data_IF_683376049484
#
_entry.id   IF_683376049484
#
_cell.length_a   1.000
_cell.length_b   1.000
_cell.length_c   1.000
_cell.angle_alpha   90.00
_cell.angle_beta   90.00
_cell.angle_gamma   90.00
#
_symmetry.space_group_name_H-M   'P 1'
#
loop_
_entity.id
_entity.type
_entity.pdbx_description
1 polymer ?
#
# COMPACT_ATOMS: atom_id res chain seq x y z
N UNK A 1 -18.16 23.68 -12.91
CA UNK A 1 -17.51 24.42 -11.48
C UNK A 1 -15.88 23.72 -11.75
N UNK A 2 -14.71 24.48 -11.79
CA UNK A 2 -13.72 24.59 -11.57
C UNK A 2 -13.13 23.19 -10.74
N UNK A 3 -12.45 22.02 -11.22
CA UNK A 3 -11.91 21.39 -9.90
C UNK A 3 -10.90 22.04 -9.17
N UNK A 4 -11.30 21.98 -7.93
CA UNK A 4 -10.38 22.65 -6.96
C UNK A 4 -8.81 21.86 -6.76
N UNK A 5 -8.09 22.18 -6.72
CA UNK A 5 -6.28 21.52 -6.76
C UNK A 5 -6.25 21.04 -5.67
N UNK A 6 -6.20 20.03 -5.46
CA UNK A 6 -5.96 18.91 -4.36
C UNK A 6 -4.06 18.43 -4.11
N UNK A 7 -3.66 18.42 -2.68
CA UNK A 7 -2.17 18.01 -2.66
C UNK A 7 -2.16 16.73 -2.11
N UNK A 8 -1.65 15.79 -2.66
CA UNK A 8 -1.86 14.17 -2.68
C UNK A 8 -0.02 14.03 -2.24
N UNK A 9 0.45 12.67 -1.56
CA UNK A 9 1.53 12.60 -1.37
C UNK A 9 1.32 11.04 -1.63
N UNK A 10 2.72 10.36 -2.52
CA UNK A 10 2.75 9.06 -2.91
C UNK A 10 4.09 8.23 -2.31
N UNK A 11 4.03 7.61 -1.60
CA UNK A 11 5.24 6.27 -2.26
C UNK A 11 5.61 5.44 -2.71
N UNK A 12 7.02 5.22 -3.49
CA UNK A 12 6.76 4.17 -4.75
C UNK A 12 5.78 4.99 -5.78
N UNK A 13 5.87 6.15 -6.36
CA UNK A 13 5.38 6.94 -7.15
C UNK A 13 6.46 6.77 -8.19
N UNK A 14 7.32 6.08 -8.58
CA UNK A 14 8.49 6.42 -9.89
C UNK A 14 7.92 4.91 -10.29
N UNK A 15 7.29 3.69 -10.32
CA UNK A 15 6.86 2.65 -10.86
C UNK A 15 5.68 2.44 -10.70
N UNK A 16 5.37 1.05 -12.07
CA UNK A 16 3.86 0.66 -11.66
C UNK A 16 2.79 0.70 -11.19
N UNK A 17 1.56 0.63 -9.92
CA UNK A 17 0.34 1.40 -9.92
C UNK A 17 0.63 2.79 -9.31
N UNK A 18 1.90 2.74 -8.13
CA UNK A 18 2.04 4.57 -7.49
C UNK A 18 2.29 5.75 -8.70
N UNK A 19 2.61 4.88 -10.17
CA UNK A 19 3.28 5.96 -11.36
C UNK A 19 2.67 6.61 -12.12
N UNK A 20 1.19 5.38 -12.24
CA UNK A 20 -0.15 5.80 -12.83
C UNK A 20 -0.74 5.91 -12.08
N UNK A 21 -1.25 5.74 -10.52
CA UNK A 21 -2.19 6.72 -9.85
C UNK A 21 -1.64 8.32 -10.11
N UNK A 22 -0.18 8.39 -10.25
CA UNK A 22 0.27 9.68 -9.94
C UNK A 22 0.30 10.51 -11.21
N UNK A 23 0.81 9.88 -12.43
CA UNK A 23 0.15 10.39 -13.60
C UNK A 23 -1.71 10.71 -13.88
N UNK A 24 -2.91 9.65 -13.38
CA UNK A 24 -4.14 10.21 -13.28
C UNK A 24 -4.07 11.42 -12.26
N UNK A 25 -3.41 11.44 -11.17
CA UNK A 25 -3.48 12.51 -10.03
C UNK A 25 -3.55 14.28 -10.92
N UNK A 26 -2.17 13.73 -11.45
CA UNK A 26 -1.41 15.31 -12.48
C UNK A 26 -2.60 15.32 -13.37
N UNK A 27 -2.94 14.70 -13.94
CA UNK A 27 -3.72 14.82 -15.22
C UNK A 27 -5.14 15.41 -14.41
N UNK A 28 -5.64 15.74 -13.41
CA UNK A 28 -6.81 15.72 -13.11
C UNK A 28 -5.88 17.63 -12.84
N UNK A 29 -5.30 17.99 -12.58
CA UNK A 29 -4.47 19.16 -12.35
C UNK A 29 -4.35 18.97 -10.96
N UNK A 30 -4.36 18.20 -10.08
CA UNK A 30 -4.08 17.93 -8.61
C UNK A 30 -1.95 18.19 -8.25
N UNK A 31 -1.76 18.63 -7.23
CA UNK A 31 0.04 18.66 -6.71
C UNK A 31 -0.06 16.79 -6.54
N UNK A 32 1.03 16.27 -7.02
CA UNK A 32 1.69 14.76 -6.31
C UNK A 32 2.56 15.40 -5.98
N UNK A 33 2.81 15.29 -4.86
CA UNK A 33 4.40 14.90 -3.69
C UNK A 33 4.86 13.15 -4.24
N UNK A 34 6.55 12.88 -4.67
CA UNK A 34 6.45 11.53 -4.80
C UNK A 34 7.76 11.04 -4.25
N UNK A 35 7.85 10.12 -3.23
CA UNK A 35 8.76 9.90 -2.27
C UNK A 35 8.73 8.10 -2.98
N UNK A 36 10.27 8.27 -3.34
CA UNK A 36 10.77 6.70 -3.45
C UNK A 36 12.50 6.88 -3.30
N UNK A 37 12.82 5.22 -3.56
CA UNK A 37 14.15 5.52 -3.29
C UNK A 37 15.23 5.41 -4.59
N UNK A 38 14.63 5.81 -5.44
CA UNK A 38 15.86 5.89 -6.91
C UNK A 38 15.20 7.77 -7.22
N UNK A 39 14.15 8.00 -7.36
CA UNK A 39 13.45 9.12 -8.51
C UNK A 39 12.49 9.24 -7.86
N UNK A 40 11.96 10.72 -7.46
CA UNK A 40 11.07 11.09 -7.06
C UNK A 40 11.12 12.71 -6.81
N UNK A 41 9.82 13.75 -6.08
CA UNK A 41 10.44 14.48 -5.71
C UNK A 41 11.45 14.21 -3.76
N UNK A 42 11.05 13.51 -3.21
CA UNK A 42 11.99 13.27 -2.29
C UNK A 42 12.87 12.04 -2.83
N UNK A 43 13.47 12.14 -2.52
CA UNK A 43 14.44 10.73 -2.59
C UNK A 43 15.01 10.01 -1.01
N UNK A 44 14.48 8.64 -0.57
CA UNK A 44 14.49 8.06 0.39
C UNK A 44 14.49 6.70 0.53
N UNK A 45 15.77 6.14 1.39
CA UNK A 45 14.84 4.41 1.90
C UNK A 45 14.28 3.99 2.81
N UNK A 46 13.08 4.14 2.32
CA UNK A 46 11.87 3.90 3.37
C UNK A 46 12.43 2.57 4.78
N UNK A 47 13.04 1.68 4.00
CA UNK A 47 13.47 0.58 5.09
C UNK A 47 14.26 0.93 6.00
N UNK A 48 14.95 2.34 6.45
CA UNK A 48 15.67 2.77 7.39
C UNK A 48 14.85 3.89 8.18
N UNK A 49 15.03 4.00 9.80
CA UNK A 49 14.70 4.77 10.40
C UNK A 49 14.64 6.16 9.92
N UNK A 50 16.36 6.67 9.35
CA UNK A 50 16.46 8.18 8.88
C UNK A 50 15.96 8.12 7.24
N UNK A 51 15.50 6.90 5.93
CA UNK A 51 15.28 7.25 5.33
C UNK A 51 13.30 7.79 5.38
N UNK A 52 13.04 6.58 6.32
CA UNK A 52 11.28 7.44 6.77
C UNK A 52 10.99 8.75 7.52
N UNK A 53 11.73 9.38 8.21
CA UNK A 53 11.99 10.97 8.84
C UNK A 53 12.45 11.71 7.69
N UNK A 54 13.40 11.04 6.48
CA UNK A 54 13.51 12.30 5.20
C UNK A 54 12.27 12.23 4.58
N UNK A 55 11.93 11.16 4.69
CA UNK A 55 10.43 10.95 3.86
C UNK A 55 9.01 12.07 4.28
N UNK A 56 8.93 12.06 5.71
CA UNK A 56 8.00 12.70 6.13
C UNK A 56 8.79 14.42 6.26
N UNK A 57 9.99 15.02 6.70
CA UNK A 57 10.15 15.73 6.76
C UNK A 57 10.07 16.57 5.50
N UNK A 58 10.48 15.70 4.16
CA UNK A 58 10.15 16.27 3.11
C UNK A 58 8.91 16.64 2.50
N UNK A 59 7.74 15.90 3.27
CA UNK A 59 6.57 15.99 2.57
C UNK A 59 6.05 17.32 3.17
N UNK A 60 6.45 17.13 4.35
CA UNK A 60 6.01 18.21 5.27
C UNK A 60 6.22 19.66 5.08
N UNK A 61 7.60 19.96 4.36
CA UNK A 61 7.71 20.73 3.73
C UNK A 61 7.68 21.27 2.40
N UNK A 62 7.15 20.12 1.62
CA UNK A 62 6.12 20.12 0.34
C UNK A 62 5.02 20.34 0.35
N UNK A 63 4.15 20.32 1.61
CA UNK A 63 2.62 20.40 1.75
C UNK A 63 2.45 21.12 3.10
N UNK A 64 2.71 22.17 3.72
CA UNK A 64 2.61 22.90 4.72
C UNK A 64 1.37 23.01 5.26
N UNK A 65 0.85 23.53 3.81
CA UNK A 65 -1.22 23.29 4.30
C UNK A 65 -1.85 21.99 4.75
N UNK A 66 -1.39 20.81 4.85
CA UNK A 66 -1.62 19.52 5.02
C UNK A 66 -2.01 19.23 3.24
N UNK A 67 -2.52 17.61 3.34
CA UNK A 67 -2.72 16.78 2.63
C UNK A 67 -4.02 16.15 2.14
N UNK A 68 -4.39 16.15 1.13
CA UNK A 68 -5.70 15.80 0.78
C UNK A 68 -5.97 13.95 0.72
N UNK A 69 -4.85 14.22 0.85
CA UNK A 69 -4.63 12.84 0.54
C UNK A 69 -3.27 11.89 0.36
N UNK A 70 -2.71 10.86 1.33
CA UNK A 70 -1.59 9.88 1.29
C UNK A 70 -1.66 8.57 1.00
N UNK A 71 -0.94 8.51 -0.10
CA UNK A 71 -1.04 6.57 -0.55
C UNK A 71 0.54 6.22 -0.23
N UNK A 72 0.65 5.02 0.75
CA UNK A 72 1.49 4.34 1.30
C UNK A 72 1.97 3.65 0.14
N UNK A 73 2.06 3.84 -1.43
CA UNK A 73 2.21 2.59 -2.31
C UNK A 73 3.72 1.45 -2.37
N UNK A 74 5.10 2.41 -2.06
CA UNK A 74 6.08 1.82 -1.42
C UNK A 74 6.33 0.29 -1.10
N UNK A 75 6.61 -1.02 -1.61
CA UNK A 75 6.48 -2.13 -1.28
C UNK A 75 7.54 -3.42 -2.03
N UNK A 76 7.72 -3.88 -1.43
CA UNK A 76 8.72 -5.26 -2.22
C UNK A 76 7.92 -6.35 -2.42
N UNK A 77 8.52 -7.15 -3.29
CA UNK A 77 8.03 -8.40 -4.08
C UNK A 77 8.58 -9.60 -2.98
N UNK A 78 7.63 -10.59 -2.78
CA UNK A 78 8.15 -11.67 -1.75
C UNK A 78 9.39 -12.14 -2.45
N UNK A 79 10.02 -12.16 -3.43
CA UNK A 79 11.54 -12.75 -3.44
C UNK A 79 12.63 -11.63 -3.50
N UNK A 80 12.16 -10.78 -2.58
CA UNK A 80 13.06 -9.54 -1.85
C UNK A 80 13.47 -10.20 -0.55
N UNK A 81 15.32 -10.35 -0.61
CA UNK A 81 16.38 -10.24 0.21
C UNK A 81 17.29 -9.61 1.10
N UNK A 82 17.55 -9.26 2.52
CA UNK A 82 16.67 -10.53 3.48
C UNK A 82 14.89 -9.69 3.29
N UNK A 83 14.41 -11.27 3.96
CA UNK A 83 12.44 -11.04 4.12
C UNK A 83 12.36 -9.75 5.00
N UNK A 84 13.14 -9.68 6.13
CA UNK A 84 13.15 -8.43 6.94
C UNK A 84 13.06 -7.07 6.13
N UNK A 85 13.26 -7.06 5.00
CA UNK A 85 13.58 -5.69 4.20
C UNK A 85 11.79 -5.42 3.74
N UNK A 86 11.26 -6.67 3.62
CA UNK A 86 9.81 -7.05 3.35
C UNK A 86 9.36 -6.27 4.53
N UNK A 87 8.95 -6.61 5.67
CA UNK A 87 8.25 -5.85 6.72
C UNK A 87 8.75 -4.33 6.93
N UNK A 88 10.00 -4.08 6.94
CA UNK A 88 10.32 -2.69 7.10
C UNK A 88 10.07 -2.09 6.14
N UNK A 89 9.97 -2.01 4.79
CA UNK A 89 9.22 -1.31 4.08
C UNK A 89 7.50 -1.72 3.35
N UNK A 90 7.18 -2.74 3.91
CA UNK A 90 5.62 -3.01 3.35
C UNK A 90 4.52 -3.12 4.80
N UNK A 91 5.27 -2.52 5.93
CA UNK A 91 4.96 -2.39 7.12
C UNK A 91 4.91 -1.60 8.09
N UNK A 92 6.26 -1.40 8.60
CA UNK A 92 6.96 -0.28 9.37
C UNK A 92 6.66 1.10 8.44
N UNK A 93 7.50 1.29 7.62
CA UNK A 93 7.65 2.65 6.57
C UNK A 93 6.09 2.68 6.47
N UNK A 94 5.57 2.39 6.01
CA UNK A 94 3.71 2.61 6.21
C UNK A 94 3.02 2.95 6.99
N UNK A 95 2.91 2.31 8.29
CA UNK A 95 2.65 2.93 9.81
C UNK A 95 3.41 4.24 9.79
N UNK A 96 4.79 4.00 10.17
CA UNK A 96 5.50 5.72 10.50
C UNK A 96 5.11 6.59 9.80
N UNK A 97 4.91 6.49 8.14
CA UNK A 97 5.26 7.26 7.52
C UNK A 97 3.48 7.76 7.51
N UNK A 98 2.21 6.89 7.75
CA UNK A 98 0.93 7.49 8.19
C UNK A 98 0.76 8.17 9.25
N UNK A 99 1.45 7.61 10.47
CA UNK A 99 1.30 8.37 11.62
C UNK A 99 2.22 9.69 11.16
N UNK A 100 3.09 9.59 11.43
CA UNK A 100 4.03 10.91 10.55
C UNK A 100 3.60 11.85 9.85
N UNK A 101 2.35 11.90 9.02
CA UNK A 101 2.10 12.96 8.58
C UNK A 101 0.39 12.99 8.48
N UNK A 102 0.30 12.58 9.86
CA UNK A 102 -1.08 12.29 10.19
C UNK A 102 -1.80 14.07 10.47
N UNK A 103 -0.93 14.53 11.18
CA UNK A 103 -1.51 16.12 11.45
C UNK A 103 -1.93 17.01 9.94
N UNK A 104 -1.09 16.94 8.78
CA UNK A 104 -1.61 17.29 7.50
C UNK A 104 -2.49 16.99 7.08
N UNK A 105 -2.90 15.75 7.03
CA UNK A 105 -4.11 14.89 6.87
C UNK A 105 -5.60 15.46 7.48
N UNK A 106 -5.36 15.82 8.56
CA UNK A 106 -6.37 15.78 9.89
C UNK A 106 -6.44 17.66 8.88
N UNK A 107 -5.20 18.23 8.66
CA UNK A 107 -5.79 20.13 8.07
C UNK A 107 -6.90 20.34 7.22
N UNK A 108 -6.97 18.76 6.05
CA UNK A 108 -7.88 18.98 5.51
C UNK A 108 -9.12 17.77 5.05
N UNK A 109 -8.91 17.16 6.22
CA UNK A 109 -9.52 15.97 6.39
C UNK A 109 -9.63 14.81 5.38
N UNK A 110 -8.15 14.45 5.18
CA UNK A 110 -7.84 14.08 4.10
C UNK A 110 -8.08 12.49 3.81
N UNK A 111 -7.51 11.84 2.94
CA UNK A 111 -7.71 10.35 3.24
C UNK A 111 -6.47 9.54 2.66
N UNK A 112 -6.21 8.39 3.68
CA UNK A 112 -5.11 7.60 3.37
C UNK A 112 -5.48 5.98 2.98
N UNK A 113 -5.29 5.99 1.34
CA UNK A 113 -5.31 5.22 1.19
C UNK A 113 -3.79 4.04 0.80
N UNK A 114 -4.31 3.03 1.77
CA UNK A 114 -3.03 1.99 1.95
C UNK A 114 -3.35 1.40 0.69
N UNK A 115 -2.16 -0.09 0.56
CA UNK A 115 -1.78 -1.12 -0.71
C UNK A 115 -1.52 -2.05 -0.12
N UNK A 116 -3.03 -3.31 0.17
CA UNK A 116 -2.90 -4.35 0.56
C UNK A 116 -2.24 -5.17 -0.65
N UNK A 117 -3.30 -6.55 -0.63
CA UNK A 117 -3.12 -7.82 -1.89
C UNK A 117 -4.25 -8.65 -1.42
N UNK A 118 -4.49 -9.06 -2.32
CA UNK A 118 -5.22 -10.43 -2.30
C UNK A 118 -4.86 -11.93 -1.52
N UNK A 119 -3.76 -11.36 -1.67
CA UNK A 119 -2.60 -12.38 -0.79
C UNK A 119 -2.62 -11.90 0.80
N UNK A 120 -3.31 -10.91 1.13
CA UNK A 120 -3.32 -11.25 2.75
C UNK A 120 -4.20 -11.93 3.29
N UNK A 121 -5.71 -12.25 3.12
CA UNK A 121 -6.09 -13.36 3.98
C UNK A 121 -5.66 -14.48 3.85
N UNK A 122 -4.14 -15.18 3.27
CA UNK A 122 -4.02 -15.92 3.36
C UNK A 122 -3.44 -16.12 4.75
N UNK A 123 -2.82 -15.16 5.09
CA UNK A 123 -1.92 -15.48 6.43
C UNK A 123 -3.01 -15.09 7.40
N UNK A 124 -3.06 -15.91 8.49
CA UNK A 124 -3.96 -15.78 9.65
C UNK A 124 -3.32 -14.87 10.20
N UNK A 125 -4.92 -14.65 11.33
CA UNK A 125 -4.49 -13.04 11.82
C UNK A 125 -3.22 -13.20 13.32
N UNK A 126 -3.29 -14.66 13.77
CA UNK A 126 -2.64 -14.69 15.13
C UNK A 126 -1.32 -15.73 14.97
N UNK A 127 -0.77 -14.86 13.49
CA UNK A 127 0.26 -15.35 13.10
C UNK A 127 1.68 -14.77 13.85
N UNK A 128 2.73 -15.20 14.33
CA UNK A 128 3.67 -15.05 14.99
C UNK A 128 4.04 -13.32 14.17
N UNK A 129 5.08 -13.44 12.94
CA UNK A 129 5.09 -12.31 12.24
C UNK A 129 3.86 -11.23 12.20
N UNK A 130 2.65 -11.42 12.38
CA UNK A 130 1.91 -10.56 11.96
C UNK A 130 1.29 -9.97 13.08
N UNK A 131 1.74 -10.47 14.43
CA UNK A 131 1.44 -10.14 15.38
C UNK A 131 2.44 -9.48 16.35
N UNK A 132 3.47 -9.67 15.90
CA UNK A 132 5.05 -8.82 15.99
C UNK A 132 4.92 -7.17 15.04
N UNK A 133 4.47 -7.41 14.43
CA UNK A 133 4.35 -6.30 13.55
C UNK A 133 2.78 -5.24 14.24
N UNK A 134 1.91 -6.26 14.45
CA UNK A 134 0.91 -4.89 15.04
C UNK A 134 1.08 -4.88 16.32
N UNK A 135 2.06 -5.54 16.94
CA UNK A 135 2.77 -5.10 18.31
C UNK A 135 3.68 -3.57 18.21
N UNK A 136 4.07 -3.33 16.68
CA UNK A 136 5.25 -2.42 16.75
C UNK A 136 6.22 -2.97 16.92
N UNK A 137 7.12 -3.59 17.27
CA UNK A 137 8.03 -4.40 17.46
C UNK A 137 8.77 -5.08 15.95
N UNK A 138 9.79 -3.82 15.65
CA UNK A 138 10.14 -4.75 14.41
C UNK A 138 11.58 -5.17 14.64
N UNK A 139 12.25 -5.24 15.23
CA UNK A 139 13.27 -6.20 15.72
C UNK A 139 12.83 -7.62 15.56
N UNK A 140 11.56 -7.67 16.46
CA UNK A 140 11.07 -9.06 16.92
C UNK A 140 10.22 -9.46 15.45
N UNK A 141 9.93 -8.45 14.52
CA UNK A 141 9.13 -9.23 13.55
C UNK A 141 10.32 -9.75 12.26
N UNK A 142 11.03 -8.56 12.09
CA UNK A 142 12.01 -9.17 11.50
C UNK A 142 12.83 -10.38 12.00
N UNK A 143 13.25 -10.84 13.06
CA UNK A 143 13.67 -12.15 13.24
C UNK A 143 12.91 -12.72 13.25
N UNK A 144 11.61 -12.87 13.06
CA UNK A 144 10.65 -13.86 13.10
C UNK A 144 10.49 -14.19 11.48
N UNK A 145 10.32 -13.30 10.81
CA UNK A 145 10.27 -13.48 9.16
C UNK A 145 11.47 -14.12 8.26
N UNK A 146 12.88 -13.67 8.86
CA UNK A 146 13.80 -13.76 8.38
C UNK A 146 14.46 -15.20 8.69
N UNK A 147 13.49 -15.81 8.91
CA UNK A 147 13.44 -17.67 9.43
C UNK A 147 12.32 -18.04 8.92
N UNK A 148 11.85 -17.53 8.00
CA UNK A 148 10.56 -18.58 7.26
C UNK A 148 10.46 -18.19 5.83
N UNK A 149 9.90 -18.25 5.01
CA UNK A 149 9.38 -17.93 3.67
C UNK A 149 8.88 -16.36 2.99
N UNK A 150 9.32 -16.38 1.39
CA UNK A 150 9.10 -14.61 0.62
C UNK A 150 7.48 -14.55 1.07
N UNK A 151 6.65 -15.64 0.79
CA UNK A 151 5.04 -15.71 1.17
C UNK A 151 4.88 -15.07 1.96
N UNK A 152 4.89 -15.46 3.11
CA UNK A 152 4.60 -15.39 4.98
C UNK A 152 5.24 -13.81 4.96
N UNK A 153 6.57 -13.53 3.86
CA UNK A 153 6.91 -11.97 4.64
C UNK A 153 5.94 -11.05 3.91
N UNK A 154 5.74 -11.29 2.59
CA UNK A 154 4.55 -10.33 1.77
C UNK A 154 3.26 -10.49 2.15
N UNK A 155 2.83 -11.49 2.17
CA UNK A 155 1.25 -11.67 2.26
C UNK A 155 0.98 -11.15 3.90
N UNK A 156 1.86 -12.13 5.49
CA UNK A 156 1.68 -11.32 6.78
C UNK A 156 1.88 -9.94 6.54
N UNK A 157 2.83 -8.90 5.56
CA UNK A 157 2.89 -7.91 5.62
C UNK A 157 1.67 -7.18 5.44
N UNK A 158 0.91 -7.48 4.43
CA UNK A 158 -0.45 -7.13 3.72
C UNK A 158 -1.59 -7.07 4.68
N UNK A 159 -1.63 -8.22 5.52
CA UNK A 159 -2.32 -8.72 6.26
C UNK A 159 -1.96 -8.19 7.32
N UNK A 160 -0.99 -7.66 8.22
CA UNK A 160 -0.66 -6.99 9.70
C UNK A 160 -1.04 -5.31 8.94
N UNK A 161 -1.13 -4.79 7.55
CA UNK A 161 -1.43 -3.27 7.86
C UNK A 161 -3.21 -3.53 7.32
N UNK A 162 -3.43 -4.18 6.63
CA UNK A 162 -5.01 -4.19 6.92
C UNK A 162 -5.75 -3.98 8.55
N UNK A 163 -5.36 -4.92 9.19
CA UNK A 163 -5.64 -5.50 10.18
C UNK A 163 -5.76 -3.73 11.05
N UNK A 164 -4.03 -3.11 11.00
CA UNK A 164 -3.68 -1.63 11.44
C UNK A 164 -4.36 -1.11 11.14
N UNK A 165 -4.78 -0.51 10.19
CA UNK A 165 -5.84 0.16 9.29
C UNK A 165 -7.21 0.02 10.38
N UNK A 166 -7.86 -1.15 10.40
CA UNK A 166 -8.94 -1.54 11.09
C UNK A 166 -9.03 -1.26 12.58
N UNK A 167 -8.02 -1.30 13.00
CA UNK A 167 -8.02 -1.35 14.38
C UNK A 167 -7.57 0.27 14.72
N UNK A 168 -7.07 1.35 14.22
CA UNK A 168 -7.22 2.60 14.05
C UNK A 168 -8.50 3.23 13.29
N UNK A 169 -9.26 2.67 12.75
CA UNK A 169 -10.18 3.63 11.91
C UNK A 169 -10.68 4.66 13.02
N UNK A 170 -11.35 4.04 14.02
CA UNK A 170 -11.77 5.21 15.22
C UNK A 170 -11.09 6.14 14.89
N UNK A 171 -10.01 6.04 15.51
CA UNK A 171 -9.16 7.36 16.13
C UNK A 171 -8.76 8.35 14.31
N UNK A 172 -8.69 7.98 13.11
CA UNK A 172 -8.54 8.69 12.79
C UNK A 172 -10.20 9.19 11.87
N UNK A 173 -11.22 8.32 11.91
CA UNK A 173 -11.76 9.11 11.20
C UNK A 173 -12.82 9.98 12.38
N UNK A 174 -12.67 10.32 14.05
CA UNK A 174 -12.64 11.19 14.67
C UNK A 174 -12.35 12.64 14.67
N UNK A 175 -10.77 12.99 14.13
CA UNK A 175 -10.28 13.72 13.19
C UNK A 175 -10.91 14.27 12.18
N UNK A 176 -11.85 13.38 11.17
CA UNK A 176 -12.70 13.49 9.76
C UNK A 176 -11.51 13.19 8.46
N UNK A 177 -10.44 12.13 9.03
CA UNK A 177 -9.50 11.80 7.78
C UNK A 177 -10.00 9.97 7.84
N UNK A 178 -10.27 9.58 6.79
CA UNK A 178 -10.82 8.50 6.03
C UNK A 178 -9.40 7.31 5.86
N UNK A 179 -9.44 6.02 6.34
CA UNK A 179 -8.62 5.17 6.08
C UNK A 179 -9.05 4.06 5.30
N UNK A 180 -8.93 3.48 4.13
CA UNK A 180 -9.05 2.76 3.23
C UNK A 180 -7.96 1.95 2.61
N UNK A 181 -8.25 0.86 2.22
CA UNK A 181 -7.23 -0.14 1.46
C UNK A 181 -7.76 -0.67 -0.09
N UNK A 182 -6.65 -0.62 -0.80
CA UNK A 182 -6.97 -1.25 -1.99
C UNK A 182 -6.15 -3.04 -1.93
N UNK A 183 -6.51 -4.10 -2.17
CA UNK A 183 -6.13 -5.20 -2.03
C UNK A 183 -6.00 -5.63 -3.90
N UNK A 184 -4.92 -5.28 -4.69
CA UNK A 184 -4.56 -5.55 -5.74
C UNK A 184 -4.47 -7.13 -5.90
N UNK A 185 -4.96 -8.35 -6.87
CA UNK A 185 -4.84 -9.14 -7.84
C UNK A 185 -3.55 -9.14 -8.57
N UNK A 186 -2.98 -9.83 -9.12
CA UNK A 186 -2.06 -9.19 -9.85
C UNK A 186 -1.76 -8.86 -10.97
N UNK A 187 -0.84 -7.57 -10.85
CA UNK A 187 -0.68 -6.27 -11.68
C UNK A 187 0.16 -6.49 -12.06
N UNK A 188 0.55 -6.06 -13.51
CA UNK A 188 1.25 -6.57 -14.13
C UNK A 188 2.43 -5.15 -14.07
N UNK A 189 3.15 -5.01 -13.30
CA UNK A 189 4.45 -4.12 -13.07
C UNK A 189 5.92 -4.37 -12.69
N UNK A 190 6.50 -4.04 -13.12
CA UNK A 190 8.19 -4.37 -12.81
C UNK A 190 8.32 -5.42 -11.33
N UNK A 191 7.73 -5.04 -10.18
CA UNK A 191 7.49 -5.64 -9.08
C UNK A 191 7.07 -7.49 -9.23
N UNK A 192 6.07 -6.90 -10.03
CA UNK A 192 5.61 -8.52 -10.27
C UNK A 192 6.48 -9.32 -11.30
N UNK A 193 6.92 -8.85 -12.46
CA UNK A 193 8.06 -9.10 -13.04
C UNK A 193 9.64 -10.11 -12.58
N UNK A 194 9.70 -9.36 -11.31
CA UNK A 194 10.63 -10.22 -10.26
C UNK A 194 10.14 -11.11 -10.20
N UNK A 195 8.83 -11.61 -9.44
CA UNK A 195 8.29 -12.76 -9.46
C UNK A 195 8.19 -13.58 -10.60
N UNK A 196 7.39 -12.92 -11.45
CA UNK A 196 7.42 -14.07 -12.80
C UNK A 196 8.85 -14.58 -12.87
N UNK A 197 9.62 -13.83 -12.85
CA UNK A 197 11.32 -14.56 -12.98
C UNK A 197 11.70 -15.45 -12.34
N UNK A 198 11.49 -15.48 -11.24
CA UNK A 198 11.75 -15.98 -9.72
C UNK A 198 11.37 -17.37 -10.34
N UNK A 199 12.59 -18.98 -9.92
CA UNK A 199 12.66 -20.15 -10.24
C UNK A 199 11.76 -20.76 -9.15
N UNK A 200 10.99 -20.00 -8.13
CA UNK A 200 10.52 -20.67 -7.09
C UNK A 200 8.89 -19.93 -7.10
N UNK A 201 8.35 -19.10 -7.33
CA UNK A 201 7.40 -18.24 -7.59
C UNK A 201 6.62 -18.10 -9.32
N UNK A 202 7.68 -18.51 -10.14
CA UNK A 202 7.12 -17.89 -11.28
C UNK A 202 5.94 -18.34 -11.83
N UNK A 203 6.32 -20.18 -12.08
CA UNK A 203 5.29 -21.46 -12.10
C UNK A 203 3.90 -20.28 -11.73
N UNK A 204 4.02 -20.53 -9.80
CA UNK A 204 2.37 -20.57 -9.61
C UNK A 204 2.11 -19.65 -9.75
N UNK A 205 2.75 -18.14 -10.29
CA UNK A 205 2.23 -16.81 -9.87
C UNK A 205 1.33 -16.89 -11.87
N UNK A 206 2.49 -17.68 -12.62
CA UNK A 206 1.44 -18.13 -13.96
C UNK A 206 0.37 -18.85 -13.84
N UNK A 207 0.14 -19.84 -13.51
CA UNK A 207 -0.47 -20.43 -13.47
C UNK A 207 -2.21 -20.29 -12.65
N UNK A 208 -1.38 -19.12 -11.79
CA UNK A 208 -2.95 -18.38 -10.49
C UNK A 208 -3.20 -17.54 -11.67
N UNK A 209 -2.78 -17.02 -12.37
CA UNK A 209 -2.81 -15.35 -13.56
C UNK A 209 -3.87 -16.31 -14.49
N UNK A 210 -3.38 -17.20 -15.16
CA UNK A 210 -4.35 -18.00 -15.75
C UNK A 210 -5.49 -18.88 -15.15
N UNK A 211 -5.80 -18.40 -14.51
CA UNK A 211 -7.37 -19.01 -13.07
C UNK A 211 -8.16 -17.67 -12.92
N UNK A 212 -7.60 -16.25 -13.14
CA UNK A 212 -8.43 -14.91 -12.48
C UNK A 212 -9.44 -15.20 -13.46
N UNK A 213 -11.14 -15.20 -12.73
CA UNK A 213 -11.64 -15.54 -13.25
C UNK A 213 -12.27 -14.21 -14.19
N UNK A 214 -12.05 -13.02 -13.89
CA UNK A 214 -12.50 -11.91 -15.69
C UNK A 214 -11.34 -12.44 -16.97
N UNK A 215 -10.13 -13.39 -16.34
CA UNK A 215 -9.75 -14.02 -17.82
C UNK A 215 -8.31 -13.19 -18.11
N UNK A 216 -8.05 -12.49 -17.43
CA UNK A 216 -7.12 -11.58 -17.80
C UNK A 216 -6.09 -11.24 -16.55
N UNK A 217 -4.87 -10.73 -16.19
CA UNK A 217 -4.34 -10.44 -15.36
C UNK A 217 -4.11 -8.69 -15.14
N UNK A 218 -4.46 -7.53 -14.09
CA UNK A 218 -4.78 -6.12 -13.86
C UNK A 218 -3.05 -5.60 -14.64
N UNK A 219 -3.99 -4.72 -14.99
CA UNK A 219 -2.74 -3.30 -15.55
C UNK A 219 -2.60 -2.09 -14.15
N UNK A 220 -1.54 -1.41 -14.53
CA UNK A 220 -1.34 -0.53 -13.09
C UNK A 220 -3.05 0.66 -13.45
N UNK A 221 -3.00 0.36 -14.47
CA UNK A 221 -4.72 1.42 -14.65
C UNK A 221 -5.60 1.25 -14.32
N UNK A 222 -6.13 -0.30 -14.56
CA UNK A 222 -7.16 -1.29 -13.00
C UNK A 222 -7.44 -0.87 -12.00
N UNK A 223 -6.00 -0.52 -11.40
CA UNK A 223 -6.35 -0.46 -9.34
C UNK A 223 -5.95 0.89 -9.44
N UNK A 224 -4.60 1.89 -10.35
CA UNK A 224 -5.06 3.34 -10.24
C UNK A 224 -6.53 3.92 -10.44
N UNK A 225 -7.67 3.46 -11.22
CA UNK A 225 -8.99 3.94 -11.31
C UNK A 225 -9.76 3.88 -10.57
N UNK A 226 -9.00 2.62 -9.33
CA UNK A 226 -10.34 2.34 -8.23
C UNK A 226 -9.66 3.20 -7.17
N UNK A 227 -8.65 3.33 -7.13
CA UNK A 227 -7.23 4.42 -5.99
C UNK A 227 -8.01 5.45 -6.59
N UNK A 228 -8.07 6.02 -7.62
CA UNK A 228 -8.62 7.68 -7.77
C UNK A 228 -10.19 7.60 -7.39
N UNK A 229 -10.62 7.01 -7.20
CA UNK A 229 -12.42 6.97 -6.87
C UNK A 229 -12.49 7.13 -5.39
N UNK A 230 -11.34 6.36 -4.60
CA UNK A 230 -11.35 5.92 -3.24
C UNK A 230 -10.97 7.22 -2.69
N UNK A 231 -9.99 7.97 -3.42
CA UNK A 231 -9.24 9.44 -2.96
C UNK A 231 -10.28 10.26 -2.98
N UNK A 232 -11.54 10.20 -3.97
CA UNK A 232 -11.91 11.21 -4.29
C UNK A 232 -13.36 11.84 -3.40
N UNK A 233 -14.28 12.65 -3.60
CA UNK A 233 -15.37 12.93 -2.47
C UNK A 233 -16.74 11.93 -2.75
N UNK A 234 -16.59 11.64 -4.32
CA UNK A 234 -17.62 10.71 -4.15
C UNK A 234 -17.90 9.08 -2.87
N UNK A 235 -15.84 9.68 -2.61
CA UNK A 235 -15.67 8.09 -1.99
C UNK A 235 -15.96 8.82 -0.21
N UNK A 236 -16.59 9.65 -0.20
CA UNK A 236 -16.48 10.51 1.47
C UNK A 236 -17.33 9.36 2.44
N UNK A 237 -17.89 8.50 2.16
CA UNK A 237 -18.47 7.83 3.26
C UNK A 237 -17.85 6.41 3.06
N UNK A 238 -16.83 5.97 2.18
CA UNK A 238 -16.08 4.76 2.29
C UNK A 238 -14.89 5.23 3.59
N UNK A 239 -15.29 4.38 4.45
CA UNK A 239 -14.28 4.46 5.78
C UNK A 239 -13.76 2.52 6.12
N UNK A 240 -12.27 2.39 6.54
CA UNK A 240 -12.21 1.78 7.06
C UNK A 240 -12.40 0.13 6.62
N UNK A 241 -13.27 0.25 4.88
CA UNK A 241 -13.04 -1.07 3.73
C UNK A 241 -11.42 -1.29 3.25
N UNK A 242 -11.49 -2.53 2.62
CA UNK A 242 -10.58 -2.96 1.81
C UNK A 242 -11.59 -3.28 0.63
N UNK A 243 -10.87 -2.97 -0.52
CA UNK A 243 -11.62 -3.42 -1.71
C UNK A 243 -10.52 -4.34 -2.95
N UNK A 244 -11.24 -5.45 -2.99
CA UNK A 244 -10.87 -6.14 -3.71
C UNK A 244 -10.71 -5.41 -5.23
N UNK A 245 -9.22 -5.65 -5.72
CA UNK A 245 -9.10 -5.04 -7.08
C UNK A 245 -8.76 -6.61 -8.26
N UNK A 246 -9.02 -7.49 -8.19
CA UNK A 246 -8.18 -8.77 -8.38
C UNK A 246 -8.73 -9.75 -9.36
N UNK A 247 -9.92 -9.30 -10.20
CA UNK A 247 -10.30 -9.72 -11.03
C UNK A 247 -11.41 -10.65 -10.38
N UNK A 248 -11.65 -11.07 -9.13
CA UNK A 248 -12.64 -11.97 -7.94
C UNK A 248 -11.61 -13.35 -7.98
N UNK A 249 -10.62 -13.28 -8.46
CA UNK A 249 -9.49 -14.53 -7.39
C UNK A 249 -9.88 -14.39 -5.97
N UNK A 250 -10.27 -13.58 -5.07
CA UNK A 250 -10.02 -13.51 -4.05
C UNK A 250 -11.71 -14.08 -3.60
N UNK A 251 -12.90 -13.65 -4.01
CA UNK A 251 -14.05 -14.22 -4.05
C UNK A 251 -13.83 -16.15 -4.80
N UNK A 252 -12.81 -15.83 -5.46
CA UNK A 252 -12.84 -17.75 -5.84
C UNK A 252 -11.92 -18.59 -5.15
N UNK A 253 -11.57 -17.85 -4.36
CA UNK A 253 -10.19 -18.70 -3.17
C UNK A 253 -11.25 -18.80 -2.02
N UNK A 254 -12.09 -17.91 -1.62
CA UNK A 254 -12.79 -17.68 -0.34
C UNK A 254 -14.06 -17.13 -0.44
N UNK A 255 -14.95 -18.33 -1.03
CA UNK A 255 -16.53 -17.94 -1.81
C UNK A 255 -17.23 -17.94 -0.66
N UNK A 256 -16.87 -18.07 0.53
CA UNK A 256 -17.50 -18.36 1.84
C UNK A 256 -17.03 -17.25 2.98
N UNK A 257 -15.80 -16.44 2.65
CA UNK A 257 -15.43 -15.70 3.32
C UNK A 257 -15.89 -14.14 2.92
N UNK A 258 -16.23 -13.23 3.70
CA UNK A 258 -15.54 -11.36 2.97
C UNK A 258 -14.98 -10.42 3.84
#
# INVERSE_FOLDING_TARGET
>A
MGMTMRTFAITGGATGIGAELRRQLQAQGHKVISVDIKEGDIVADLSTDAGRQTAIDGVRGLAPDGLDGFIPCAGLPPVAKPLSLIARVNYFAVVATVVGLRDLLEKKKGSVLLVSSNSAPMIATDDAFVQACLAGDEDAACAEIDARDGHTAYAGSKRAITLWMRRHIVEYAATGVRVNAVAPGITMTPLTDQVFADETFGSAMKEFGDMVPVGNTAQPEDIANVMRFMLSEEASYVCGSVFFVDGGSDAMLRADDF
#
